data_IF_871316567649
#
_entry.id   IF_871316567649
#
_cell.length_a   1.000
_cell.length_b   1.000
_cell.length_c   1.000
_cell.angle_alpha   90.00
_cell.angle_beta   90.00
_cell.angle_gamma   90.00
#
_symmetry.space_group_name_H-M   'P 1'
#
loop_
_entity.id
_entity.type
_entity.pdbx_description
1 polymer ?
#
# COMPACT_ATOMS: atom_id res chain seq x y z
N UNK A 1 53.48 36.33 3.16
CA UNK A 1 53.32 37.65 3.13
C UNK A 1 52.51 38.62 3.63
N UNK A 2 52.06 39.17 4.52
CA UNK A 2 51.95 39.29 6.11
C UNK A 2 50.88 39.45 6.27
N UNK A 3 50.59 38.78 7.50
CA UNK A 3 49.85 39.15 8.98
C UNK A 3 49.21 40.97 8.61
N UNK A 4 48.35 41.55 9.34
CA UNK A 4 48.16 41.49 10.81
C UNK A 4 46.60 42.25 10.98
N UNK A 5 45.52 42.29 12.59
CA UNK A 5 45.51 41.92 13.48
C UNK A 5 44.48 41.95 13.92
N UNK A 6 44.06 41.29 15.39
CA UNK A 6 43.07 41.39 15.79
C UNK A 6 42.91 42.05 17.49
N UNK A 7 41.79 42.94 18.44
CA UNK A 7 41.35 41.94 19.08
C UNK A 7 40.03 42.02 19.72
N UNK A 8 39.30 40.59 20.10
CA UNK A 8 38.56 40.35 21.26
C UNK A 8 37.34 41.46 22.29
N UNK A 9 36.26 41.15 22.67
CA UNK A 9 36.16 41.08 24.15
C UNK A 9 34.69 39.61 24.07
N UNK A 10 35.06 38.87 24.87
CA UNK A 10 33.63 38.10 25.64
C UNK A 10 33.11 38.54 26.92
N UNK A 11 31.95 38.14 27.48
CA UNK A 11 32.19 37.11 28.27
C UNK A 11 31.17 35.64 28.93
N UNK A 12 31.60 35.05 29.69
CA UNK A 12 30.84 33.97 30.16
C UNK A 12 30.48 34.50 31.22
N UNK A 13 29.45 33.78 31.67
CA UNK A 13 29.23 32.88 32.93
C UNK A 13 28.00 31.89 33.16
N UNK A 14 28.35 31.30 34.40
CA UNK A 14 27.26 29.99 34.69
C UNK A 14 26.70 29.57 35.86
N UNK A 15 26.12 29.16 36.39
CA UNK A 15 25.38 28.46 37.18
C UNK A 15 25.68 29.21 38.61
N UNK A 16 24.23 28.86 39.40
CA UNK A 16 24.40 28.98 41.00
C UNK A 16 22.97 28.02 41.65
N UNK A 17 23.36 27.04 42.31
CA UNK A 17 22.25 26.79 43.13
C UNK A 17 22.10 27.11 44.44
N UNK A 18 21.04 25.81 45.01
CA UNK A 18 20.40 26.05 46.74
C UNK A 18 20.41 27.44 47.41
N UNK A 19 18.99 27.03 47.96
CA UNK A 19 18.98 26.66 49.07
C UNK A 19 17.22 26.37 49.97
N UNK A 20 17.46 25.61 50.99
CA UNK A 20 16.40 24.70 51.45
C UNK A 20 14.99 25.94 52.24
N UNK A 21 14.13 25.44 52.51
CA UNK A 21 13.43 24.43 53.98
C UNK A 21 11.49 24.51 53.65
N UNK A 22 11.58 23.32 54.00
CA UNK A 22 10.61 22.37 54.30
C UNK A 22 9.20 22.97 54.85
N UNK A 23 8.16 22.18 54.72
CA UNK A 23 7.54 21.25 55.15
C UNK A 23 6.13 22.23 56.03
N UNK A 24 4.91 21.35 55.67
CA UNK A 24 3.54 21.04 56.81
C UNK A 24 2.56 22.54 56.36
N UNK A 25 1.24 22.37 56.66
CA UNK A 25 0.36 21.27 57.01
C UNK A 25 -0.95 21.32 56.13
N UNK A 26 -1.61 20.06 56.60
CA UNK A 26 -3.21 19.92 55.51
C UNK A 26 -4.16 20.37 56.55
N UNK A 27 -5.48 20.76 56.01
CA UNK A 27 -7.11 20.75 56.57
C UNK A 27 -7.56 21.31 57.16
N UNK A 28 -8.54 22.95 56.83
CA UNK A 28 -10.06 22.43 57.61
C UNK A 28 -10.45 23.39 56.42
N UNK A 29 -12.07 22.79 56.25
CA UNK A 29 -13.08 23.19 56.01
C UNK A 29 -13.99 23.10 56.82
N UNK A 30 -14.84 24.16 56.81
CA UNK A 30 -15.92 24.73 56.37
C UNK A 30 -16.73 25.91 55.93
N UNK A 31 -17.79 25.93 54.91
CA UNK A 31 -19.01 26.91 55.19
C UNK A 31 -20.07 28.01 54.14
N UNK A 32 -20.68 28.01 54.19
CA UNK A 32 -21.96 29.37 53.41
C UNK A 32 -21.36 29.48 51.96
N UNK A 33 -22.50 28.84 50.98
CA UNK A 33 -23.62 29.41 50.84
C UNK A 33 -23.47 30.98 49.67
N UNK A 34 -24.34 31.38 48.90
CA UNK A 34 -25.60 31.16 48.41
C UNK A 34 -26.12 31.26 47.11
N UNK A 35 -27.27 30.90 46.46
CA UNK A 35 -27.77 31.00 45.52
C UNK A 35 -27.50 30.33 43.67
N UNK A 36 -27.73 29.44 42.76
CA UNK A 36 -29.73 29.25 43.03
C UNK A 36 -29.82 28.59 41.59
N UNK A 37 -31.04 27.71 41.70
CA UNK A 37 -31.40 27.24 40.00
C UNK A 37 -32.46 27.22 39.71
N UNK A 38 -32.49 27.36 38.43
CA UNK A 38 -34.16 26.44 37.85
C UNK A 38 -33.60 25.38 36.91
N UNK A 39 -33.98 24.30 37.04
CA UNK A 39 -35.47 23.82 36.59
C UNK A 39 -35.33 22.92 35.42
N UNK A 40 -35.12 21.48 35.69
CA UNK A 40 -35.09 20.31 34.46
C UNK A 40 -37.02 19.49 34.11
N UNK A 41 -37.44 19.83 32.76
CA UNK A 41 -38.56 19.81 32.26
C UNK A 41 -38.63 18.23 32.31
N UNK A 42 -39.09 17.35 32.97
CA UNK A 42 -39.43 15.73 32.75
C UNK A 42 -40.19 16.00 32.13
N UNK A 43 -39.78 14.84 30.83
CA UNK A 43 -41.29 14.18 29.73
C UNK A 43 -40.89 12.46 29.74
N UNK A 44 -41.83 12.18 30.44
CA UNK A 44 -42.02 10.43 30.32
C UNK A 44 -42.35 10.08 29.28
N UNK A 45 -41.10 9.59 28.49
CA UNK A 45 -41.88 8.57 27.24
C UNK A 45 -41.35 7.25 27.68
N UNK A 46 -42.68 6.42 28.15
CA UNK A 46 -42.61 5.35 28.18
C UNK A 46 -42.12 4.53 26.97
N UNK A 47 -40.60 4.05 26.55
CA UNK A 47 -40.39 3.08 25.73
C UNK A 47 -40.63 2.02 26.17
N UNK A 48 -41.38 1.34 25.21
CA UNK A 48 -41.84 -0.26 25.25
C UNK A 48 -40.72 -0.79 25.05
N UNK A 49 -39.76 -2.08 26.20
CA UNK A 49 -38.30 -2.40 25.93
C UNK A 49 -38.37 -2.96 24.59
N UNK A 50 -37.65 -3.23 23.91
CA UNK A 50 -37.53 -4.14 22.79
C UNK A 50 -37.36 -5.28 23.45
N UNK A 51 -38.56 -6.28 23.09
CA UNK A 51 -38.43 -7.89 23.27
C UNK A 51 -36.64 -7.98 23.28
N UNK A 52 -36.30 -8.63 23.29
CA UNK A 52 -34.85 -9.50 23.36
C UNK A 52 -34.48 -10.75 22.82
N UNK A 53 -35.30 -10.24 21.17
CA UNK A 53 -35.20 -11.11 20.07
C UNK A 53 -34.01 -10.79 20.02
N UNK A 54 -32.65 -10.93 20.23
CA UNK A 54 -31.33 -10.76 19.77
C UNK A 54 -30.88 -10.97 18.57
N UNK A 55 -30.83 -9.73 17.69
CA UNK A 55 -30.70 -9.65 16.53
C UNK A 55 -28.98 -10.58 16.76
N UNK A 56 -29.20 -11.39 15.39
CA UNK A 56 -27.93 -12.28 14.79
C UNK A 56 -27.43 -11.34 14.26
N UNK A 57 -25.86 -11.02 14.80
CA UNK A 57 -25.29 -10.03 13.53
C UNK A 57 -24.66 -10.87 12.09
N UNK A 58 -25.34 -10.41 10.62
CA UNK A 58 -25.44 -11.38 9.97
C UNK A 58 -23.70 -11.84 9.41
N UNK A 59 -22.55 -10.68 9.85
CA UNK A 59 -21.46 -11.56 9.39
C UNK A 59 -21.02 -12.63 10.55
N UNK A 60 -21.80 -13.46 11.47
CA UNK A 60 -21.52 -13.87 12.19
C UNK A 60 -21.23 -15.79 11.60
N UNK A 61 -22.45 -15.72 10.75
CA UNK A 61 -22.80 -16.60 9.56
C UNK A 61 -21.79 -16.67 8.32
N UNK A 62 -21.18 -15.38 8.17
CA UNK A 62 -19.97 -15.67 6.45
C UNK A 62 -19.04 -16.32 7.23
N UNK A 63 -18.60 -15.91 8.61
CA UNK A 63 -17.16 -16.95 9.18
C UNK A 63 -16.61 -18.11 8.78
N UNK A 64 -17.63 -18.73 8.12
CA UNK A 64 -16.93 -19.91 7.75
C UNK A 64 -16.40 -20.34 6.45
N UNK A 65 -17.08 -19.13 5.49
CA UNK A 65 -16.85 -19.17 4.52
C UNK A 65 -16.04 -18.15 3.83
N UNK A 66 -15.58 -17.44 4.99
CA UNK A 66 -14.01 -16.08 5.03
C UNK A 66 -13.39 -16.88 5.11
N UNK A 67 -13.20 -17.77 6.37
CA UNK A 67 -12.11 -18.74 6.78
C UNK A 67 -11.45 -19.62 5.87
N UNK A 68 -12.31 -20.21 4.85
CA UNK A 68 -12.33 -21.28 4.16
C UNK A 68 -11.15 -20.44 2.58
N UNK A 69 -11.76 -19.17 2.57
CA UNK A 69 -11.24 -18.32 1.46
C UNK A 69 -9.67 -17.86 1.85
N UNK A 70 -9.42 -17.99 3.60
CA UNK A 70 -8.06 -17.47 4.14
C UNK A 70 -8.52 -16.08 4.25
N UNK A 71 -9.85 -15.35 4.39
CA UNK A 71 -10.05 -14.04 4.40
C UNK A 71 -9.88 -14.00 6.28
N UNK A 72 -10.78 -12.89 7.00
CA UNK A 72 -10.21 -12.72 8.48
C UNK A 72 -11.86 -13.25 8.94
N UNK A 73 -12.16 -14.12 9.90
CA UNK A 73 -13.31 -14.99 9.89
C UNK A 73 -14.54 -13.52 10.29
N UNK A 74 -14.05 -12.92 11.15
CA UNK A 74 -15.14 -12.14 11.50
C UNK A 74 -15.25 -10.68 10.33
N UNK A 75 -16.14 -10.26 9.65
CA UNK A 75 -16.05 -9.35 8.64
C UNK A 75 -15.82 -7.53 9.02
N UNK A 76 -14.78 -7.16 8.55
CA UNK A 76 -14.58 -5.51 8.95
C UNK A 76 -15.67 -4.68 8.63
N UNK A 77 -17.02 -4.95 9.79
CA UNK A 77 -17.97 -4.17 9.49
C UNK A 77 -18.83 -3.71 10.95
N UNK A 78 -19.47 -2.48 10.64
CA UNK A 78 -20.20 -1.65 12.25
C UNK A 78 -20.68 -2.45 12.73
N UNK A 79 -21.20 -2.65 14.02
CA UNK A 79 -22.27 -3.65 14.51
C UNK A 79 -23.66 -2.66 13.67
N UNK A 80 -23.62 -1.79 14.07
CA UNK A 80 -25.30 -1.34 13.71
C UNK A 80 -25.22 -1.71 12.14
N UNK A 81 -24.59 -1.37 11.74
CA UNK A 81 -24.52 -1.98 10.19
C UNK A 81 -24.81 -3.75 9.90
N UNK A 82 -24.39 -4.66 10.65
CA UNK A 82 -24.24 -5.85 10.69
C UNK A 82 -25.33 -6.42 11.07
N UNK A 83 -26.30 -5.57 12.32
CA UNK A 83 -27.51 -6.38 12.75
C UNK A 83 -28.81 -5.69 11.76
N UNK A 84 -28.48 -4.26 10.81
CA UNK A 84 -29.41 -4.07 9.85
C UNK A 84 -30.22 -5.45 9.00
N UNK A 85 -31.65 -4.93 9.13
CA UNK A 85 -32.46 -5.86 8.14
C UNK A 85 -31.48 -5.74 6.84
N UNK A 86 -31.06 -4.70 6.46
CA UNK A 86 -30.84 -4.13 4.95
C UNK A 86 -29.37 -5.55 4.96
N UNK A 87 -28.84 -5.90 5.68
CA UNK A 87 -27.44 -6.48 5.69
C UNK A 87 -27.73 -8.32 5.44
N UNK A 88 -29.40 -8.83 6.09
CA UNK A 88 -29.30 -9.87 5.08
C UNK A 88 -29.74 -10.54 3.63
N UNK A 89 -29.56 -9.77 2.90
CA UNK A 89 -29.75 -9.50 1.60
C UNK A 89 -28.67 -10.13 0.94
N UNK A 90 -29.03 -11.03 0.06
CA UNK A 90 -27.96 -11.23 -0.99
C UNK A 90 -26.72 -10.71 -1.15
N UNK A 91 -26.54 -9.42 -2.07
CA UNK A 91 -25.64 -8.67 -1.90
C UNK A 91 -24.64 -8.04 -1.16
N UNK A 92 -25.43 -7.77 0.07
CA UNK A 92 -24.68 -7.43 1.46
C UNK A 92 -23.74 -8.62 1.81
N UNK A 93 -24.59 -9.92 2.03
CA UNK A 93 -23.72 -10.81 2.23
C UNK A 93 -22.31 -11.15 1.52
N UNK A 94 -22.56 -11.22 0.27
CA UNK A 94 -21.78 -11.27 -0.66
C UNK A 94 -20.69 -10.02 -0.94
N UNK A 95 -20.87 -9.07 -0.10
CA UNK A 95 -20.38 -7.47 -0.04
C UNK A 95 -19.02 -8.02 1.05
N UNK A 96 -20.05 -8.26 2.27
CA UNK A 96 -19.16 -8.76 3.52
C UNK A 96 -18.22 -9.57 3.35
N UNK A 97 -18.36 -11.25 2.95
CA UNK A 97 -17.91 -12.09 2.28
C UNK A 97 -16.24 -11.84 1.76
N UNK A 98 -17.04 -10.83 0.81
CA UNK A 98 -15.30 -10.81 -0.41
C UNK A 98 -14.81 -9.44 -0.30
N UNK A 99 -15.46 -8.20 1.26
CA UNK A 99 -14.77 -6.95 1.27
C UNK A 99 -13.60 -6.84 1.06
N UNK A 100 -12.82 -7.97 1.58
CA UNK A 100 -11.04 -8.14 1.63
C UNK A 100 -10.75 -8.08 0.12
N UNK A 101 -10.84 -8.55 -0.81
CA UNK A 101 -10.75 -9.01 -1.90
C UNK A 101 -11.37 -8.01 -3.24
N UNK A 102 -12.46 -7.03 -2.62
CA UNK A 102 -12.72 -5.94 -3.34
C UNK A 102 -12.50 -4.51 -2.81
N UNK A 103 -11.50 -4.21 -1.40
CA UNK A 103 -10.62 -3.52 -0.84
C UNK A 103 -9.66 -3.94 -2.06
N UNK A 104 -8.32 -4.70 -2.07
CA UNK A 104 -7.32 -5.16 -3.03
C UNK A 104 -8.13 -4.39 -4.47
N UNK A 105 -9.34 -5.07 -4.86
CA UNK A 105 -9.38 -4.75 -6.67
C UNK A 105 -9.71 -2.75 -6.57
N UNK A 106 -10.00 -1.87 -5.66
CA UNK A 106 -10.16 -0.93 -5.51
C UNK A 106 -9.08 -0.16 -5.56
N UNK A 107 -8.33 -0.47 -4.46
CA UNK A 107 -7.00 0.11 -3.98
C UNK A 107 -6.02 -0.24 -5.31
N UNK A 108 -6.01 -0.99 -5.80
CA UNK A 108 -5.42 -1.02 -7.29
C UNK A 108 -5.76 -0.51 -8.23
N UNK A 109 -7.23 -0.51 -8.22
CA UNK A 109 -7.68 0.28 -9.24
C UNK A 109 -7.26 1.98 -9.37
N UNK A 110 -7.74 2.25 -8.25
CA UNK A 110 -7.00 3.41 -7.79
C UNK A 110 -5.76 4.16 -7.73
N UNK A 111 -4.68 3.18 -7.64
CA UNK A 111 -3.03 3.40 -7.88
C UNK A 111 -2.94 3.42 -9.30
N UNK A 112 -3.35 2.25 -10.06
CA UNK A 112 -3.45 2.38 -11.63
C UNK A 112 -4.02 3.78 -12.33
N UNK A 113 -5.01 3.85 -11.66
CA UNK A 113 -5.88 5.50 -12.49
C UNK A 113 -4.73 6.77 -11.84
N UNK A 114 -4.40 6.60 -11.18
CA UNK A 114 -3.25 7.74 -10.32
C UNK A 114 -2.04 7.57 -11.60
N UNK A 115 -1.67 6.77 -11.24
CA UNK A 115 -0.24 5.90 -11.93
C UNK A 115 -0.29 6.32 -12.98
N UNK A 116 -1.15 5.33 -14.34
CA UNK A 116 -1.32 5.27 -15.50
C UNK A 116 -1.37 6.77 -15.88
N UNK A 117 -2.82 7.14 -15.27
CA UNK A 117 -3.01 8.68 -15.49
C UNK A 117 -1.93 9.66 -15.79
N UNK A 118 -0.97 9.67 -14.96
CA UNK A 118 0.16 10.96 -14.73
C UNK A 118 1.52 10.50 -15.94
N UNK A 119 1.40 8.97 -16.13
CA UNK A 119 1.93 8.71 -17.30
C UNK A 119 1.82 9.31 -18.95
N UNK A 120 0.30 9.04 -19.11
CA UNK A 120 -0.52 9.20 -20.32
C UNK A 120 -0.84 11.09 -19.99
N UNK A 121 -0.86 11.86 -18.89
CA UNK A 121 -1.01 12.96 -18.94
C UNK A 121 0.38 13.87 -19.86
N UNK A 122 1.71 13.51 -18.83
CA UNK A 122 2.85 13.69 -19.42
C UNK A 122 3.23 13.72 -20.61
N UNK A 123 3.24 12.22 -21.26
CA UNK A 123 3.42 11.51 -22.56
C UNK A 123 3.06 12.39 -23.72
N UNK A 124 1.54 12.41 -23.66
CA UNK A 124 0.63 12.87 -24.79
C UNK A 124 0.46 14.81 -24.92
N UNK A 125 0.89 15.45 -23.77
CA UNK A 125 0.95 16.52 -23.90
C UNK A 125 2.51 17.54 -24.00
N UNK A 126 3.30 16.08 -24.21
CA UNK A 126 4.87 16.71 -24.74
C UNK A 126 4.94 17.30 -25.69
N UNK A 127 5.97 18.85 -25.45
CA UNK A 127 5.84 19.76 -26.36
C UNK A 127 4.48 20.83 -27.07
N UNK A 128 3.36 20.33 -26.05
CA UNK A 128 2.17 21.78 -26.35
C UNK A 128 2.71 22.51 -25.71
N UNK A 129 2.71 23.78 -26.59
CA UNK A 129 2.78 25.17 -26.02
C UNK A 129 1.79 25.80 -25.57
N UNK A 130 0.44 25.35 -25.22
CA UNK A 130 -0.39 25.81 -24.54
C UNK A 130 -0.51 25.45 -23.17
N UNK A 131 0.62 24.75 -22.80
CA UNK A 131 0.91 24.46 -21.34
C UNK A 131 1.28 25.11 -20.66
N UNK A 132 1.27 25.33 -19.32
CA UNK A 132 2.13 26.25 -18.46
C UNK A 132 3.63 26.04 -18.20
N UNK A 133 3.92 26.93 -19.04
CA UNK A 133 5.66 26.98 -19.10
C UNK A 133 5.94 26.43 -21.29
N UNK A 134 4.68 26.29 -21.95
CA UNK A 134 5.09 25.97 -23.21
C UNK A 134 5.58 24.71 -23.44
N UNK A 135 5.68 23.80 -22.57
CA UNK A 135 6.79 22.40 -22.48
C UNK A 135 5.56 21.14 -23.01
N UNK A 136 4.28 21.31 -22.61
CA UNK A 136 3.41 20.24 -21.47
C UNK A 136 2.82 20.11 -20.55
N UNK A 137 2.41 19.31 -20.16
CA UNK A 137 1.63 19.56 -18.74
C UNK A 137 2.32 18.24 -17.74
N UNK A 138 3.32 18.54 -17.38
CA UNK A 138 4.17 18.04 -16.33
C UNK A 138 5.50 17.62 -16.66
N UNK A 139 6.25 16.52 -16.08
CA UNK A 139 7.62 15.92 -16.12
C UNK A 139 7.90 14.59 -15.95
N UNK A 140 8.75 14.04 -15.57
CA UNK A 140 9.30 13.06 -15.03
C UNK A 140 8.51 12.84 -13.64
N UNK A 141 9.04 14.05 -12.85
CA UNK A 141 8.64 14.15 -11.17
C UNK A 141 7.25 14.16 -11.00
N UNK A 142 6.32 14.75 -11.83
CA UNK A 142 5.05 14.43 -11.84
C UNK A 142 4.04 13.28 -12.10
N UNK A 143 5.21 12.34 -12.79
CA UNK A 143 4.57 10.78 -12.71
C UNK A 143 5.38 10.02 -11.32
N UNK A 144 6.13 10.22 -11.04
CA UNK A 144 6.80 9.69 -9.83
C UNK A 144 5.43 10.04 -8.22
N UNK A 145 5.15 11.29 -8.69
CA UNK A 145 4.64 11.91 -7.76
C UNK A 145 3.17 11.17 -7.99
N UNK A 146 2.01 11.35 -9.12
CA UNK A 146 1.07 10.36 -9.43
C UNK A 146 1.09 8.74 -8.83
N UNK A 147 2.31 8.49 -8.88
CA UNK A 147 2.45 7.03 -8.52
C UNK A 147 2.06 7.02 -6.86
N UNK A 148 2.75 8.24 -6.65
CA UNK A 148 2.95 7.87 -4.76
C UNK A 148 1.58 8.36 -4.38
N UNK A 149 0.69 9.22 -4.86
CA UNK A 149 -0.86 9.54 -4.65
C UNK A 149 -1.11 8.47 -4.79
N UNK A 150 -1.52 7.94 -5.81
CA UNK A 150 -1.89 6.44 -6.56
C UNK A 150 -2.34 4.99 -5.31
N UNK A 151 -0.66 5.41 -4.98
CA UNK A 151 -0.55 3.97 -3.65
C UNK A 151 -1.11 4.46 -2.44
N UNK A 152 -0.92 5.50 -1.93
CA UNK A 152 -1.43 6.38 -0.81
C UNK A 152 -2.93 6.65 -0.88
N UNK A 153 -3.52 6.69 -2.07
CA UNK A 153 -5.12 6.50 -2.04
C UNK A 153 -5.74 5.50 -2.33
N UNK A 154 -5.01 4.28 -2.78
CA UNK A 154 -5.10 3.32 -2.55
C UNK A 154 -4.93 2.45 -1.33
N UNK A 155 -4.38 2.67 -0.65
CA UNK A 155 -3.99 1.82 0.93
C UNK A 155 -5.59 2.43 1.80
N UNK A 156 -5.96 3.59 1.72
CA UNK A 156 -6.95 4.42 2.50
C UNK A 156 -8.62 3.31 1.76
N UNK A 157 -8.25 3.18 0.66
CA UNK A 157 -9.65 1.83 -0.05
C UNK A 157 -9.67 0.68 0.12
N UNK A 158 -8.19 0.71 0.51
CA UNK A 158 -7.84 -1.00 0.89
C UNK A 158 -7.78 -1.50 2.40
N UNK A 159 -7.83 -0.17 3.13
CA UNK A 159 -7.49 -0.52 4.49
C UNK A 159 -7.81 -1.84 5.32
N UNK A 160 -9.54 -2.42 4.79
CA UNK A 160 -9.79 -3.66 5.99
C UNK A 160 -9.18 -4.76 5.09
N UNK A 161 -8.22 -4.91 4.09
CA UNK A 161 -7.84 -5.62 3.24
C UNK A 161 -6.09 -6.28 3.92
N UNK A 162 -5.75 -4.58 4.94
CA UNK A 162 -4.69 -4.79 4.98
C UNK A 162 -3.61 -4.04 4.28
N UNK A 163 -4.05 -3.80 2.83
CA UNK A 163 -3.71 -2.94 1.87
C UNK A 163 -2.47 -3.22 1.10
N UNK A 164 -2.56 -4.61 0.86
CA UNK A 164 -1.17 -4.95 0.11
C UNK A 164 -1.00 -4.48 -1.82
N UNK A 165 -1.92 -4.64 -2.29
CA UNK A 165 -1.65 -4.06 -3.69
C UNK A 165 -1.06 -4.32 -4.89
N UNK A 166 -0.53 -5.62 -4.44
CA UNK A 166 0.99 -6.00 -4.99
C UNK A 166 1.12 -7.52 -4.71
N UNK A 167 0.79 -8.27 -5.77
CA UNK A 167 1.20 -10.04 -5.42
C UNK A 167 2.30 -10.29 -5.17
N UNK A 168 3.71 -9.28 -4.96
CA UNK A 168 4.81 -9.33 -4.56
C UNK A 168 5.23 -9.13 -2.86
N UNK A 169 4.16 -8.56 -2.33
CA UNK A 169 3.84 -7.65 -0.82
C UNK A 169 3.12 -8.65 -0.04
N UNK A 170 2.15 -9.13 -1.23
CA UNK A 170 1.14 -10.02 -0.74
C UNK A 170 1.90 -11.47 -0.06
N UNK A 171 2.76 -11.95 -1.23
CA UNK A 171 3.43 -13.12 -1.03
C UNK A 171 4.79 -13.44 0.12
N UNK A 172 5.19 -12.30 -0.15
CA UNK A 172 6.38 -11.65 1.16
C UNK A 172 5.49 -11.95 2.46
N UNK A 173 4.48 -11.30 2.36
CA UNK A 173 3.86 -11.87 3.74
C UNK A 173 3.57 -12.90 4.01
N UNK A 174 2.76 -13.73 3.39
CA UNK A 174 2.51 -15.06 3.22
C UNK A 174 3.85 -15.77 3.73
N UNK A 175 4.85 -15.45 3.55
CA UNK A 175 6.35 -15.76 3.60
C UNK A 175 6.79 -15.85 5.26
N UNK A 176 7.02 -14.20 5.61
CA UNK A 176 7.25 -13.68 6.80
C UNK A 176 6.25 -13.34 7.42
N UNK A 177 5.09 -12.97 7.45
CA UNK A 177 4.26 -12.14 8.41
C UNK A 177 3.37 -12.91 8.78
N UNK A 178 3.39 -14.63 8.40
CA UNK A 178 2.11 -15.41 8.39
C UNK A 178 0.84 -15.50 8.29
N UNK A 179 0.65 -14.30 7.20
CA UNK A 179 -0.78 -14.49 5.80
C UNK A 179 -1.32 -15.97 5.85
N UNK A 180 -2.34 -15.80 5.62
CA UNK A 180 -2.77 -17.32 5.01
C UNK A 180 -2.43 -17.54 3.91
N UNK A 181 -1.93 -18.56 3.15
CA UNK A 181 -1.34 -19.06 1.71
C UNK A 181 -2.67 -19.44 1.10
N UNK A 182 -4.14 -19.27 1.49
CA UNK A 182 -5.06 -19.58 0.93
C UNK A 182 -5.75 -18.15 0.26
N UNK A 183 -5.50 -16.40 1.04
CA UNK A 183 -5.86 -15.51 0.59
C UNK A 183 -4.84 -15.21 -0.77
N UNK A 184 -3.80 -15.76 -0.62
CA UNK A 184 -2.78 -15.05 -2.07
C UNK A 184 -3.25 -15.17 -3.28
N UNK A 185 -3.82 -15.99 -3.77
CA UNK A 185 -4.71 -16.45 -5.30
C UNK A 185 -6.14 -15.11 -5.24
N UNK A 186 -7.02 -15.57 -4.14
CA UNK A 186 -7.74 -14.12 -4.16
C UNK A 186 -7.87 -12.86 -4.16
N UNK A 187 -6.53 -12.73 -3.57
CA UNK A 187 -6.07 -11.07 -3.76
C UNK A 187 -5.34 -11.01 -4.64
N UNK A 188 -4.47 -11.55 -5.44
CA UNK A 188 -3.91 -12.18 -6.85
C UNK A 188 -4.67 -11.21 -7.81
N UNK A 189 -6.06 -12.25 -8.09
CA UNK A 189 -6.94 -12.62 -9.11
C UNK A 189 -7.34 -10.87 -9.09
N UNK A 190 -7.69 -10.13 -7.45
CA UNK A 190 -8.21 -8.98 -7.27
C UNK A 190 -7.41 -8.03 -7.46
N UNK A 191 -6.15 -7.98 -7.26
CA UNK A 191 -5.43 -6.68 -8.05
C UNK A 191 -5.31 -6.63 -8.79
N UNK A 192 -5.09 -7.63 -10.09
CA UNK A 192 -4.84 -7.87 -11.46
C UNK A 192 -5.86 -7.30 -11.93
N UNK A 193 -6.97 -7.78 -11.85
CA UNK A 193 -8.06 -7.66 -12.61
C UNK A 193 -8.64 -6.14 -12.02
N UNK A 194 -8.42 -5.28 -10.41
CA UNK A 194 -8.52 -4.28 -10.60
C UNK A 194 -7.34 -2.93 -11.12
N UNK A 195 -6.31 -3.77 -11.69
CA UNK A 195 -5.33 -3.32 -12.47
C UNK A 195 -5.56 -2.84 -13.73
N UNK A 196 -6.11 -3.89 -14.61
CA UNK A 196 -6.51 -4.34 -15.63
C UNK A 196 -8.05 -3.27 -16.00
N UNK A 197 -8.73 -3.41 -15.20
CA UNK A 197 -10.22 -2.06 -15.24
C UNK A 197 -9.76 -0.91 -15.67
N UNK A 198 -8.77 -0.46 -14.57
CA UNK A 198 -8.18 1.00 -14.49
C UNK A 198 -7.56 1.28 -15.55
N UNK A 199 -6.21 0.52 -16.02
CA UNK A 199 -5.75 0.87 -17.18
C UNK A 199 -7.05 1.26 -18.63
N UNK A 200 -8.06 0.12 -18.62
CA UNK A 200 -8.76 0.30 -19.58
C UNK A 200 -9.78 1.40 -19.22
N UNK A 201 -9.92 2.05 -18.40
CA UNK A 201 -10.36 3.51 -17.96
C UNK A 201 -9.51 4.54 -18.67
N UNK A 202 -8.31 4.71 -17.96
CA UNK A 202 -7.44 5.32 -18.40
C UNK A 202 -7.23 5.44 -19.98
N UNK A 203 -7.05 4.55 -20.83
CA UNK A 203 -7.12 4.32 -22.29
C UNK A 203 -8.58 4.94 -22.48
N UNK A 204 -9.59 5.08 -22.08
CA UNK A 204 -10.97 5.43 -22.94
C UNK A 204 -10.89 6.74 -22.72
N UNK A 205 -10.34 7.46 -21.24
CA UNK A 205 -10.49 8.57 -21.02
C UNK A 205 -8.95 9.30 -21.66
N UNK A 206 -8.43 8.93 -22.39
CA UNK A 206 -7.22 9.64 -23.18
C UNK A 206 -6.67 8.86 -24.46
N UNK A 207 -8.34 8.43 -24.95
CA UNK A 207 -8.08 7.68 -26.47
C UNK A 207 -7.95 8.89 -27.48
N UNK A 208 -8.18 9.90 -27.56
CA UNK A 208 -8.11 10.75 -28.57
C UNK A 208 -6.73 11.53 -28.11
N UNK A 209 -6.51 11.88 -27.49
CA UNK A 209 -4.82 11.99 -27.24
C UNK A 209 -3.57 10.84 -27.64
N UNK A 210 -4.15 9.67 -27.46
CA UNK A 210 -3.61 8.65 -28.16
C UNK A 210 -3.43 8.78 -29.52
N UNK A 211 -4.84 8.82 -30.12
CA UNK A 211 -5.02 8.87 -31.45
C UNK A 211 -4.03 9.34 -32.04
N UNK A 212 -3.80 11.25 -31.38
CA UNK A 212 -3.35 12.44 -32.03
C UNK A 212 -2.03 12.03 -31.74
N UNK A 213 -1.16 11.43 -30.87
CA UNK A 213 -0.05 11.48 -30.63
C UNK A 213 0.69 9.93 -31.62
N UNK A 214 0.00 9.01 -31.80
CA UNK A 214 0.24 7.76 -32.39
C UNK A 214 -0.21 8.15 -34.46
N UNK A 215 -0.32 9.34 -34.39
CA UNK A 215 -0.73 9.28 -36.04
C UNK A 215 -2.05 9.40 -36.45
N UNK A 216 -3.03 8.60 -35.79
CA UNK A 216 -4.09 8.22 -36.34
C UNK A 216 -5.22 7.39 -35.36
N UNK A 217 -6.72 7.27 -35.51
CA UNK A 217 -7.36 6.48 -34.73
C UNK A 217 -7.00 4.49 -35.22
N UNK A 218 -7.04 4.01 -34.17
CA UNK A 218 -6.71 2.65 -34.30
C UNK A 218 -5.27 1.89 -34.56
N UNK A 219 -4.14 3.13 -34.76
CA UNK A 219 -2.61 3.16 -34.37
C UNK A 219 -2.73 2.98 -33.51
N UNK A 220 -1.50 1.82 -32.64
CA UNK A 220 -1.37 1.37 -31.57
C UNK A 220 -0.13 1.15 -31.28
N UNK A 221 0.91 1.51 -30.82
CA UNK A 221 2.29 1.36 -30.88
C UNK A 221 3.55 1.37 -29.49
N UNK A 222 4.02 0.15 -29.68
CA UNK A 222 5.45 -0.02 -28.70
C UNK A 222 6.53 0.37 -28.72
N UNK A 223 7.48 0.18 -27.75
CA UNK A 223 8.59 0.78 -27.97
C UNK A 223 9.47 0.19 -28.76
N UNK A 224 10.22 0.37 -29.55
CA UNK A 224 10.77 1.91 -29.45
C UNK A 224 10.65 2.46 -30.91
N UNK A 225 9.00 2.56 -31.01
CA UNK A 225 8.44 3.62 -31.45
C UNK A 225 8.99 4.65 -31.01
N UNK A 226 8.80 6.04 -31.58
CA UNK A 226 8.89 7.43 -31.84
C UNK A 226 7.50 7.52 -30.82
N UNK A 227 6.60 7.44 -31.42
CA UNK A 227 5.13 8.00 -31.17
C UNK A 227 4.75 6.74 -30.03
N UNK A 228 5.17 5.83 -29.30
CA UNK A 228 4.78 4.70 -28.26
C UNK A 228 4.21 5.34 -27.19
N UNK A 229 2.50 4.60 -27.27
CA UNK A 229 1.97 4.86 -26.02
C UNK A 229 1.80 3.94 -25.08
N UNK A 230 2.15 2.66 -25.53
CA UNK A 230 2.22 1.60 -24.54
C UNK A 230 2.54 1.69 -23.43
N UNK A 231 3.91 2.31 -23.40
CA UNK A 231 4.94 2.74 -21.94
C UNK A 231 3.39 3.53 -20.94
N UNK A 232 1.96 4.39 -21.38
CA UNK A 232 1.22 4.61 -20.26
C UNK A 232 1.21 3.70 -19.30
N UNK A 233 1.09 2.27 -20.00
CA UNK A 233 0.19 1.32 -19.26
C UNK A 233 0.90 0.34 -18.17
N UNK A 234 2.15 0.24 -19.05
CA UNK A 234 3.13 -1.57 -19.00
C UNK A 234 4.72 -0.72 -19.20
N UNK A 235 5.73 -1.53 -18.18
CA UNK A 235 6.83 -0.80 -18.27
C UNK A 235 7.41 -1.31 -19.20
N UNK A 236 8.56 -0.80 -19.83
CA UNK A 236 9.52 -1.23 -20.74
C UNK A 236 10.53 -0.54 -20.38
N UNK A 237 12.19 -1.60 -20.45
CA UNK A 237 13.01 -1.30 -20.21
C UNK A 237 13.91 0.30 -21.42
N UNK A 238 15.08 0.45 -20.64
CA UNK A 238 16.31 1.50 -21.82
C UNK A 238 16.60 0.27 -22.64
N UNK A 239 16.87 0.79 -24.06
CA UNK A 239 17.15 0.27 -25.07
C UNK A 239 18.88 -0.40 -24.84
N UNK A 240 19.68 0.10 -23.94
CA UNK A 240 21.33 -0.16 -23.88
C UNK A 240 21.45 -1.46 -22.33
N UNK A 241 19.77 -1.83 -21.64
CA UNK A 241 19.88 -2.54 -20.94
C UNK A 241 19.96 -3.95 -21.16
N UNK A 242 21.18 -4.45 -20.48
CA UNK A 242 21.03 -5.81 -20.83
C UNK A 242 20.05 -7.19 -19.68
N UNK A 243 19.58 -8.05 -20.13
CA UNK A 243 18.75 -9.05 -19.09
C UNK A 243 18.88 -8.53 -17.70
N UNK A 244 20.35 -8.90 -17.13
CA UNK A 244 20.82 -9.16 -15.37
C UNK A 244 20.68 -7.55 -15.33
N UNK A 245 21.16 -6.68 -16.33
CA UNK A 245 20.72 -4.99 -15.65
C UNK A 245 18.53 -5.09 -15.34
N UNK A 246 18.36 -5.16 -16.34
CA UNK A 246 16.67 -5.14 -16.30
C UNK A 246 16.28 -5.83 -15.09
N UNK A 247 16.16 -7.08 -14.74
CA UNK A 247 16.14 -7.78 -13.68
C UNK A 247 16.69 -7.37 -12.08
N UNK A 248 17.85 -7.19 -12.03
CA UNK A 248 18.34 -6.26 -11.09
C UNK A 248 17.71 -4.92 -10.74
N UNK A 249 17.52 -4.15 -11.59
CA UNK A 249 16.88 -2.95 -11.29
C UNK A 249 15.37 -3.05 -11.16
N UNK A 250 14.85 -4.06 -10.90
CA UNK A 250 13.22 -4.27 -10.50
C UNK A 250 13.26 -4.89 -9.06
N UNK A 251 14.87 -6.17 -8.84
CA UNK A 251 15.23 -6.57 -7.95
C UNK A 251 15.78 -5.55 -6.54
N UNK A 252 16.18 -4.64 -6.67
CA UNK A 252 16.42 -3.62 -5.60
C UNK A 252 15.71 -2.86 -6.08
N UNK A 253 14.84 -2.25 -6.33
CA UNK A 253 13.61 -1.33 -5.96
C UNK A 253 13.01 -2.19 -5.25
N UNK A 254 12.36 -3.44 -5.49
CA UNK A 254 11.37 -4.26 -4.57
C UNK A 254 12.30 -4.71 -3.00
N UNK A 255 13.01 -4.88 -3.65
CA UNK A 255 14.24 -4.94 -2.03
C UNK A 255 13.91 -3.52 -1.61
N UNK A 256 14.22 -2.59 -1.69
CA UNK A 256 13.72 -0.99 -0.67
C UNK A 256 12.80 -1.40 -0.40
N UNK A 257 11.32 -1.37 -1.46
CA UNK A 257 9.98 -1.30 -1.16
C UNK A 257 9.64 -2.50 -0.07
N UNK A 258 9.85 -3.75 0.05
CA UNK A 258 9.72 -4.73 1.17
C UNK A 258 10.16 -4.26 2.31
N UNK A 259 11.71 -3.67 2.24
CA UNK A 259 12.47 -3.32 3.64
C UNK A 259 11.70 -2.49 4.23
N UNK A 260 11.33 -1.32 3.86
CA UNK A 260 11.15 -0.44 4.55
C UNK A 260 9.61 -0.67 4.19
N UNK A 261 8.65 -1.52 4.11
CA UNK A 261 7.09 -1.80 4.46
C UNK A 261 7.47 -2.27 5.45
N UNK A 262 8.51 -3.23 5.88
CA UNK A 262 8.55 -4.13 7.21
C UNK A 262 8.95 -3.19 8.77
N UNK A 263 9.58 -2.26 8.22
CA UNK A 263 9.88 -1.12 9.00
C UNK A 263 9.00 -0.24 9.41
N UNK A 264 8.23 0.34 8.45
CA UNK A 264 7.04 0.93 8.92
C UNK A 264 6.03 0.51 9.32
N UNK A 265 5.70 -1.08 9.17
CA UNK A 265 4.64 -1.82 10.49
C UNK A 265 5.25 -2.76 10.84
N UNK A 266 6.59 -2.75 11.49
CA UNK A 266 6.82 -3.18 12.68
C UNK A 266 6.99 -1.69 14.01
N UNK A 267 5.92 -2.14 14.91
CA UNK A 267 5.89 -1.28 16.28
C UNK A 267 7.15 -1.34 16.99
N UNK A 268 7.47 -2.30 17.13
CA UNK A 268 8.94 -2.23 17.92
C UNK A 268 9.84 -1.72 17.67
N UNK A 269 9.89 -0.94 16.21
CA UNK A 269 11.18 -0.24 15.46
C UNK A 269 11.09 1.17 15.63
N UNK A 270 11.67 2.12 16.69
CA UNK A 270 11.53 3.21 17.12
C UNK A 270 11.45 4.66 15.59
N UNK A 271 11.98 4.32 14.53
CA UNK A 271 11.50 4.91 13.51
C UNK A 271 9.66 4.71 13.10
N UNK A 272 9.34 3.61 13.21
CA UNK A 272 7.64 3.36 13.67
C UNK A 272 6.65 4.35 14.27
N UNK A 273 7.53 4.84 15.11
CA UNK A 273 6.42 5.80 16.33
C UNK A 273 6.21 7.03 15.73
N UNK A 274 6.88 7.71 14.55
CA UNK A 274 6.47 8.64 14.06
C UNK A 274 5.85 8.67 12.38
N UNK A 275 5.82 7.44 12.04
CA UNK A 275 5.42 6.76 10.51
C UNK A 275 4.51 6.16 10.61
N UNK A 276 3.76 5.10 11.79
CA UNK A 276 3.38 4.11 11.78
C UNK A 276 1.51 4.37 12.52
N UNK A 277 0.91 3.34 11.81
CA UNK A 277 -1.23 3.20 11.83
C UNK A 277 -1.03 4.54 10.89
N UNK A 278 -2.28 5.31 11.19
CA UNK A 278 -2.79 6.45 10.56
C UNK A 278 -1.70 7.41 9.83
N UNK A 279 -0.52 7.02 9.58
CA UNK A 279 0.59 7.84 9.16
C UNK A 279 1.25 7.14 7.83
N UNK A 280 0.73 5.59 8.12
CA UNK A 280 1.41 4.74 7.16
C UNK A 280 1.35 4.86 5.74
N UNK A 281 0.48 5.31 5.02
CA UNK A 281 -0.09 5.68 3.80
C UNK A 281 0.62 6.57 3.29
N UNK A 282 1.02 7.84 3.90
CA UNK A 282 1.44 9.39 3.70
C UNK A 282 2.97 8.46 3.88
N UNK A 283 3.78 7.67 4.50
CA UNK A 283 5.20 6.82 4.40
C UNK A 283 5.14 6.21 3.45
N UNK A 284 4.20 5.55 2.83
CA UNK A 284 4.10 4.95 1.69
C UNK A 284 4.13 5.60 0.45
N UNK A 285 3.58 6.93 0.37
CA UNK A 285 3.20 7.89 -0.45
C UNK A 285 4.93 8.38 -0.96
N UNK A 286 5.77 8.64 0.18
CA UNK A 286 6.85 9.03 0.24
C UNK A 286 7.86 8.04 -0.35
N UNK A 287 7.63 6.96 -0.28
CA UNK A 287 8.78 5.45 -0.62
C UNK A 287 8.68 5.15 -2.12
N UNK A 288 7.26 5.54 -2.60
CA UNK A 288 6.97 5.33 -3.88
C UNK A 288 7.23 6.14 -4.78
N UNK A 289 7.68 7.54 -4.36
CA UNK A 289 7.57 8.78 -4.79
C UNK A 289 9.19 8.67 -5.24
N UNK A 290 9.67 8.36 -3.74
CA UNK A 290 11.51 7.94 -3.86
C UNK A 290 11.75 7.28 -4.45
N UNK A 291 11.40 5.75 -4.84
CA UNK A 291 11.94 4.74 -5.70
C UNK A 291 11.87 5.38 -7.17
N UNK A 292 10.44 5.70 -7.56
CA UNK A 292 10.28 6.94 -9.02
C UNK A 292 11.16 7.62 -9.01
N UNK A 293 11.38 8.32 -8.18
CA UNK A 293 12.56 9.47 -8.59
C UNK A 293 13.65 9.00 -8.32
N UNK A 294 14.39 8.17 -8.27
CA UNK A 294 15.74 7.53 -7.70
C UNK A 294 15.91 6.46 -8.81
N UNK A 295 14.87 4.93 -9.06
CA UNK A 295 15.35 3.81 -9.48
C UNK A 295 14.50 3.82 -10.93
N UNK A 296 13.77 5.04 -11.20
CA UNK A 296 12.43 4.60 -12.30
C UNK A 296 12.56 4.31 -13.90
N UNK A 297 14.09 5.43 -13.92
CA UNK A 297 14.75 5.46 -15.65
C UNK A 297 15.13 4.27 -16.28
N UNK A 298 15.67 3.16 -15.22
CA UNK A 298 16.17 2.39 -16.60
C UNK A 298 14.89 1.00 -16.27
N UNK A 299 13.71 0.66 -16.10
CA UNK A 299 12.61 -0.02 -16.22
C UNK A 299 11.39 -0.13 -15.96
N UNK A 300 11.32 1.58 -15.49
CA UNK A 300 10.33 2.06 -14.87
C UNK A 300 9.18 1.34 -13.51
N UNK A 301 10.90 1.35 -12.77
CA UNK A 301 10.26 1.09 -11.41
C UNK A 301 8.53 0.10 -11.38
N UNK A 302 8.24 -0.89 -12.20
CA UNK A 302 7.20 -1.74 -12.08
C UNK A 302 6.77 -2.29 -10.19
N UNK A 303 7.91 -3.06 -10.05
CA UNK A 303 7.55 -3.50 -8.55
C UNK A 303 6.81 -4.21 -8.23
N UNK A 304 6.04 -4.42 -9.14
CA UNK A 304 4.60 -5.20 -8.82
C UNK A 304 3.90 -5.59 -9.88
N UNK A 305 3.57 -7.11 -10.30
CA UNK A 305 3.09 -8.01 -10.81
C UNK A 305 1.81 -7.37 -11.55
N UNK A 306 0.65 -6.95 -10.52
CA UNK A 306 -0.06 -6.75 -10.86
C UNK A 306 -0.21 -5.11 -11.51
N UNK A 307 0.19 -4.37 -11.69
CA UNK A 307 0.60 -2.49 -11.96
C UNK A 307 1.37 -3.24 -13.32
N UNK A 308 1.91 -4.46 -13.76
CA UNK A 308 2.52 -4.57 -15.16
C UNK A 308 1.28 -5.53 -16.03
N UNK A 309 0.94 -6.46 -15.44
CA UNK A 309 0.37 -7.98 -15.71
C UNK A 309 -1.02 -6.97 -16.46
N UNK A 310 -1.30 -6.60 -16.12
CA UNK A 310 -3.40 -6.14 -15.52
C UNK A 310 -2.88 -5.15 -16.92
N UNK A 311 -2.52 -3.88 -16.81
CA UNK A 311 -1.87 -3.02 -17.75
C UNK A 311 -1.67 -2.96 -19.28
N UNK A 312 -0.73 -4.45 -19.24
CA UNK A 312 0.15 -5.02 -20.09
C UNK A 312 -1.18 -5.80 -21.07
N UNK A 313 -2.31 -6.48 -20.28
CA UNK A 313 -2.86 -7.63 -20.68
C UNK A 313 -4.26 -6.43 -21.66
N UNK A 314 -4.64 -5.32 -21.04
CA UNK A 314 -5.40 -4.81 -21.45
C UNK A 314 -5.24 -3.87 -22.33
N UNK A 315 -3.48 -3.47 -22.97
CA UNK A 315 -3.26 -2.92 -24.02
C UNK A 315 -3.65 -3.51 -24.89
N UNK A 316 -2.59 -5.30 -24.63
CA UNK A 316 -2.95 -6.23 -25.81
C UNK A 316 -4.40 -5.95 -26.29
N UNK A 317 -5.65 -6.00 -25.62
CA UNK A 317 -6.76 -6.10 -26.15
C UNK A 317 -7.32 -5.39 -26.70
N UNK A 318 -7.01 -4.16 -26.30
CA UNK A 318 -7.17 -2.56 -27.33
C UNK A 318 -6.27 -2.12 -28.50
N UNK A 319 -5.26 -3.61 -28.64
CA UNK A 319 -4.92 -3.40 -29.89
C UNK A 319 -3.25 -3.07 -29.80
N UNK A 320 -2.71 -2.92 -28.81
CA UNK A 320 -1.39 -2.77 -29.24
C UNK A 320 -0.75 -3.95 -29.82
N UNK A 321 -1.53 -5.10 -29.93
CA UNK A 321 -0.76 -6.32 -30.58
C UNK A 321 0.30 -7.02 -29.92
N UNK A 322 0.90 -7.84 -30.83
CA UNK A 322 2.20 -9.14 -29.70
C UNK A 322 3.22 -8.34 -28.93
N UNK A 323 3.81 -7.21 -29.38
CA UNK A 323 4.82 -6.31 -29.73
C UNK A 323 4.56 -6.24 -27.88
N UNK A 324 3.52 -5.83 -26.76
CA UNK A 324 3.88 -5.47 -25.57
C UNK A 324 4.45 -6.97 -24.77
N UNK A 325 4.66 -7.84 -25.37
CA UNK A 325 4.76 -8.84 -25.38
C UNK A 325 6.33 -9.46 -25.51
N UNK A 326 6.66 -9.04 -26.86
CA UNK A 326 8.16 -9.48 -27.48
C UNK A 326 9.39 -7.67 -27.28
N UNK A 327 8.60 -6.69 -26.78
CA UNK A 327 9.41 -5.72 -26.55
C UNK A 327 10.06 -5.47 -25.57
N UNK A 328 11.49 -5.28 -25.60
CA UNK A 328 12.67 -4.84 -24.94
C UNK A 328 13.24 -6.09 -24.95
N UNK A 329 13.39 -7.50 -25.72
CA UNK A 329 13.36 -8.49 -26.09
C UNK A 329 13.14 -9.21 -24.79
N UNK A 330 11.56 -9.52 -25.33
CA UNK A 330 11.09 -10.42 -24.23
C UNK A 330 11.15 -9.96 -22.73
N UNK A 331 10.70 -8.07 -22.40
CA UNK A 331 10.77 -7.49 -20.89
C UNK A 331 9.77 -8.18 -20.29
N UNK A 332 8.66 -8.52 -20.61
CA UNK A 332 7.66 -8.57 -19.95
C UNK A 332 7.21 -9.56 -18.47
N UNK A 333 8.05 -10.98 -18.72
CA UNK A 333 8.05 -11.61 -17.49
C UNK A 333 8.99 -11.00 -16.15
N UNK A 334 10.06 -9.95 -16.70
CA UNK A 334 11.17 -9.47 -15.58
C UNK A 334 10.52 -9.02 -14.22
N UNK A 335 9.33 -7.69 -14.82
CA UNK A 335 8.07 -7.13 -13.59
C UNK A 335 6.96 -8.22 -13.31
N UNK A 336 6.95 -9.14 -13.85
CA UNK A 336 6.59 -10.55 -13.48
C UNK A 336 6.81 -11.32 -12.01
N UNK A 337 8.44 -11.41 -12.05
CA UNK A 337 9.50 -12.38 -11.63
C UNK A 337 10.23 -11.86 -10.43
N UNK A 338 10.76 -10.92 -11.00
CA UNK A 338 11.96 -10.19 -10.16
C UNK A 338 11.34 -9.82 -9.00
N UNK A 339 10.66 -8.88 -8.95
CA UNK A 339 9.73 -7.92 -7.65
C UNK A 339 9.16 -9.11 -6.74
N UNK A 340 8.96 -10.50 -7.06
CA UNK A 340 9.23 -11.70 -5.81
C UNK A 340 10.40 -11.62 -4.84
N UNK A 341 11.50 -11.88 -5.81
CA UNK A 341 12.90 -12.28 -5.38
C UNK A 341 13.24 -11.05 -4.76
N UNK A 342 13.08 -9.66 -5.05
CA UNK A 342 13.57 -8.63 -4.27
C UNK A 342 12.28 -8.10 -3.06
N UNK A 343 11.20 -8.62 -2.94
CA UNK A 343 10.51 -8.54 -1.90
C UNK A 343 10.72 -9.26 -0.79
N UNK A 344 11.45 -10.89 -1.39
CA UNK A 344 11.64 -11.82 -0.70
C UNK A 344 12.68 -11.10 0.25
N UNK A 345 13.57 -11.01 -0.61
CA UNK A 345 14.99 -10.81 -0.18
C UNK A 345 14.92 -9.68 0.78
N UNK A 346 14.22 -8.36 0.31
CA UNK A 346 14.14 -7.02 1.45
C UNK A 346 13.34 -7.23 2.81
N UNK A 347 12.54 -8.10 2.61
CA UNK A 347 11.85 -8.96 3.97
C UNK A 347 12.51 -9.92 4.89
N UNK A 348 13.59 -10.82 4.08
CA UNK A 348 14.37 -11.51 4.59
C UNK A 348 15.73 -10.39 5.46
N UNK A 349 16.01 -9.64 4.79
CA UNK A 349 16.96 -8.52 5.39
C UNK A 349 16.68 -8.09 6.37
N UNK A 350 15.31 -7.54 6.23
CA UNK A 350 15.11 -6.34 7.64
C UNK A 350 14.50 -7.99 9.09
N UNK A 351 14.17 -9.20 8.24
CA UNK A 351 14.14 -10.26 9.36
C UNK A 351 15.58 -10.38 10.00
N UNK A 352 16.67 -10.52 9.17
CA UNK A 352 17.77 -11.48 9.48
C UNK A 352 18.83 -9.88 10.30
N UNK A 353 18.41 -8.50 10.62
CA UNK A 353 19.21 -7.71 11.21
C UNK A 353 18.11 -6.55 11.77
N UNK A 354 17.27 -6.81 11.68
CA UNK A 354 16.61 -5.71 12.53
C UNK A 354 15.06 -6.06 13.40
N UNK A 355 14.59 -6.90 12.72
CA UNK A 355 13.43 -7.70 12.86
C UNK A 355 13.28 -8.42 14.37
N UNK A 356 13.08 -8.33 15.77
CA UNK A 356 12.91 -9.09 16.97
C UNK A 356 11.83 -9.99 17.24
N UNK A 357 10.83 -9.95 16.62
CA UNK A 357 9.49 -10.48 16.36
C UNK A 357 9.74 -11.33 16.16
N UNK A 358 7.89 -12.29 15.99
CA UNK A 358 7.97 -13.46 15.25
C UNK A 358 8.35 -13.87 13.93
N UNK A 359 9.45 -14.69 13.18
CA UNK A 359 9.34 -14.94 11.93
C UNK A 359 10.18 -16.18 11.74
N UNK A 360 10.07 -16.84 10.62
CA UNK A 360 10.49 -17.67 10.36
C UNK A 360 11.83 -18.27 10.47
N UNK A 361 12.79 -16.91 10.15
CA UNK A 361 14.39 -16.93 10.65
C UNK A 361 14.90 -16.46 11.74
N UNK A 362 13.83 -15.94 12.62
CA UNK A 362 14.13 -15.72 14.57
C UNK A 362 13.74 -17.43 14.55
N UNK A 363 13.85 -18.50 14.16
CA UNK A 363 13.50 -20.01 15.11
C UNK A 363 15.28 -20.37 15.03
N UNK A 364 15.21 -21.51 15.73
CA UNK A 364 16.86 -21.81 16.14
C UNK A 364 16.98 -22.98 14.10
N UNK A 365 18.26 -22.71 14.22
CA UNK A 365 18.66 -22.77 12.67
C UNK A 365 18.06 -21.69 11.49
N UNK A 366 17.83 -20.65 12.06
CA UNK A 366 17.36 -20.01 10.85
C UNK A 366 15.98 -20.37 10.15
N UNK A 367 15.12 -21.13 10.36
CA UNK A 367 13.91 -21.81 9.87
C UNK A 367 14.60 -23.56 9.31
N UNK A 368 15.51 -23.61 9.31
CA UNK A 368 16.26 -24.72 8.53
C UNK A 368 15.66 -26.21 9.07
N UNK A 369 15.04 -25.85 10.37
CA UNK A 369 14.36 -27.33 11.13
C UNK A 369 13.08 -27.31 10.70
N UNK A 370 12.52 -26.05 9.90
CA UNK A 370 11.16 -26.12 9.50
C UNK A 370 11.04 -27.04 7.72
N UNK A 371 11.99 -26.68 7.20
CA UNK A 371 12.49 -27.46 6.53
C UNK A 371 12.70 -29.15 6.33
N UNK A 372 13.32 -29.29 7.27
CA UNK A 372 13.20 -31.07 7.54
C UNK A 372 11.81 -31.34 8.08
N UNK A 373 11.00 -30.86 8.67
CA UNK A 373 9.61 -31.47 9.41
C UNK A 373 8.78 -30.54 8.83
N UNK A 374 8.48 -30.05 7.64
CA UNK A 374 7.45 -29.42 6.93
C UNK A 374 5.71 -29.46 7.26
N UNK A 375 5.63 -30.57 7.18
CA UNK A 375 4.14 -31.07 7.98
C UNK A 375 4.24 -30.45 9.13
N UNK A 376 5.06 -30.15 10.62
CA UNK A 376 4.65 -30.02 11.51
C UNK A 376 5.18 -28.08 11.56
N UNK A 377 5.98 -27.48 10.75
CA UNK A 377 5.95 -26.52 10.65
C UNK A 377 4.44 -25.45 10.04
N UNK A 378 4.14 -26.57 8.99
CA UNK A 378 2.71 -26.27 8.64
C UNK A 378 1.94 -25.84 9.72
N UNK A 379 1.69 -26.68 10.57
CA UNK A 379 0.90 -27.05 11.26
C UNK A 379 0.55 -26.44 12.63
N UNK A 380 2.16 -26.03 12.78
CA UNK A 380 2.37 -24.94 14.04
C UNK A 380 2.34 -23.55 13.56
N UNK A 381 2.22 -23.12 12.45
CA UNK A 381 1.72 -21.82 11.22
C UNK A 381 0.01 -21.84 11.15
N UNK A 382 -0.43 -23.02 11.06
CA UNK A 382 -2.29 -23.08 11.16
C UNK A 382 -2.93 -22.74 12.63
N UNK A 383 -1.85 -23.43 13.59
CA UNK A 383 -2.16 -23.04 15.13
C UNK A 383 -2.34 -21.72 15.28
N UNK A 384 -0.96 -20.86 14.74
CA UNK A 384 -0.84 -19.51 15.29
C UNK A 384 -1.36 -18.97 14.72
N UNK A 385 -1.94 -18.89 13.66
CA UNK A 385 -2.72 -18.24 12.33
C UNK A 385 -3.93 -18.11 13.38
N UNK A 386 -4.79 -19.04 13.47
CA UNK A 386 -6.07 -19.26 14.61
C UNK A 386 -6.09 -18.90 15.88
N UNK A 387 -4.68 -19.12 16.41
CA UNK A 387 -4.50 -18.02 17.83
C UNK A 387 -4.47 -16.57 17.39
N UNK A 388 -4.38 -16.16 16.18
CA UNK A 388 -4.16 -14.80 15.94
C UNK A 388 -5.27 -14.30 14.90
N UNK A 389 -6.37 -15.19 15.23
CA UNK A 389 -7.63 -14.74 14.54
C UNK A 389 -7.39 -14.64 12.95
N UNK A 390 -6.66 -15.35 12.47
CA UNK A 390 -6.21 -14.89 11.12
C UNK A 390 -7.44 -15.90 9.62
N UNK A 391 -7.80 -16.89 10.72
CA UNK A 391 -8.49 -17.91 9.64
C UNK A 391 -8.95 -18.56 10.66
#
# INVERSE_FOLDING_TARGET
>A
MTSSVLPRHSPDWSSKESHDNDIKSEESSPTQAVLTSPTTITTQHDRLAPTESGLQATSTGLSHSRALLGLHPSAPIDEEHDLAEHSDLWWPKIRMTLKEPFGEFFGTFIMILFGDGSVAQVLLSTGQTSAPGGNGFGAYQSISWGWGLGVMLGIYVAGDSGAYLNPAITFTSCLLRKLPWRRFPIYFIAQVLGAFCASGVVYANYINGINTFEGGPGIRTVPPSKTATAGIFCTYPQADLTKASQFFSEFIASTILMFVIFALKDDTNKGSFSASGNWFPLALFFLIFGLGACFGWDTGYAINLARDFGPRLMSYCVGYGHEVWSSGGYYFWIPMVAPFFGCAFGGLLYDVFLYTGPSPINTPWFGLRELIHPKAAIAERVRQQKEQRMV
#
